data_IF_161726499976
#
_entry.id   IF_161726499976
#
_cell.length_a   1.000
_cell.length_b   1.000
_cell.length_c   1.000
_cell.angle_alpha   90.00
_cell.angle_beta   90.00
_cell.angle_gamma   90.00
#
_symmetry.space_group_name_H-M   'P 1'
#
loop_
_entity.id
_entity.type
_entity.pdbx_description
1 polymer ?
#
# COMPACT_ATOMS: atom_id res chain seq x y z
N UNK A 1 -18.87 11.40 -14.98
CA UNK A 1 -18.10 12.20 -14.28
C UNK A 1 -16.16 12.36 -15.12
N UNK A 2 -15.47 13.44 -15.48
CA UNK A 2 -15.18 13.29 -16.71
C UNK A 2 -13.64 13.47 -16.09
N UNK A 3 -12.39 12.72 -16.38
CA UNK A 3 -11.03 13.02 -15.69
C UNK A 3 -10.37 13.25 -16.84
N UNK A 4 -9.24 14.11 -16.67
CA UNK A 4 -8.48 14.72 -17.48
C UNK A 4 -6.90 14.45 -16.63
N UNK A 5 -6.22 13.57 -17.78
CA UNK A 5 -5.02 12.93 -17.57
C UNK A 5 -4.21 14.11 -18.05
N UNK A 6 -2.64 14.53 -17.37
CA UNK A 6 -2.29 15.70 -17.92
C UNK A 6 -0.94 15.44 -17.58
N UNK A 7 -0.09 14.71 -18.00
CA UNK A 7 1.61 14.93 -17.91
C UNK A 7 2.31 16.05 -18.18
N UNK A 8 3.28 16.37 -17.01
CA UNK A 8 3.73 17.33 -16.82
C UNK A 8 5.48 16.70 -16.51
N UNK A 9 5.92 17.49 -17.26
CA UNK A 9 7.70 16.98 -16.98
C UNK A 9 8.02 17.74 -16.24
N UNK A 10 7.72 19.09 -15.36
CA UNK A 10 8.69 20.03 -14.67
C UNK A 10 7.37 19.74 -13.51
N UNK A 11 8.06 19.44 -12.27
CA UNK A 11 7.75 19.30 -10.77
C UNK A 11 6.93 20.65 -10.57
N UNK A 12 7.89 21.82 -10.97
CA UNK A 12 7.73 22.76 -10.00
C UNK A 12 6.14 23.20 -10.67
N UNK A 13 6.50 23.24 -11.60
CA UNK A 13 4.85 23.32 -12.80
C UNK A 13 4.14 22.70 -12.15
N UNK A 14 3.98 21.17 -12.37
CA UNK A 14 2.84 20.66 -11.98
C UNK A 14 2.35 20.87 -10.32
N UNK A 15 3.06 21.37 -9.67
CA UNK A 15 2.72 21.42 -7.94
C UNK A 15 1.46 22.86 -8.49
N UNK A 16 2.29 23.80 -9.12
CA UNK A 16 1.67 25.16 -9.54
C UNK A 16 0.34 24.90 -9.83
N UNK A 17 0.28 24.27 -11.24
CA UNK A 17 -1.08 23.90 -11.72
C UNK A 17 -2.07 22.94 -10.78
N UNK A 18 -1.87 22.24 -9.67
CA UNK A 18 -2.76 21.77 -8.90
C UNK A 18 -2.98 22.39 -7.92
N UNK A 19 -2.01 23.35 -7.10
CA UNK A 19 -2.70 24.66 -6.41
C UNK A 19 -3.85 25.14 -7.02
N UNK A 20 -3.67 25.75 -8.47
CA UNK A 20 -4.55 26.53 -9.20
C UNK A 20 -5.90 25.41 -9.42
N UNK A 21 -5.97 24.38 -9.81
CA UNK A 21 -7.12 23.21 -10.24
C UNK A 21 -7.76 22.97 -8.92
N UNK A 22 -7.18 23.19 -7.61
CA UNK A 22 -7.96 23.03 -6.59
C UNK A 22 -8.11 24.51 -6.19
N UNK A 23 -8.34 26.01 -6.79
CA UNK A 23 -9.07 26.71 -6.42
C UNK A 23 -10.59 26.65 -7.38
N UNK A 24 -10.98 25.96 -8.23
CA UNK A 24 -11.84 26.12 -8.84
C UNK A 24 -12.74 24.91 -8.15
N UNK A 25 -14.02 25.14 -8.29
CA UNK A 25 -14.85 24.70 -7.55
C UNK A 25 -16.06 23.28 -7.73
N UNK A 26 -15.93 23.44 -9.57
CA UNK A 26 -16.08 22.43 -9.91
C UNK A 26 -15.30 20.84 -9.78
N UNK A 27 -13.81 21.50 -9.63
CA UNK A 27 -12.95 20.54 -9.19
C UNK A 27 -13.09 19.12 -8.16
N UNK A 28 -13.63 18.51 -8.62
CA UNK A 28 -13.80 17.10 -6.84
C UNK A 28 -12.08 16.97 -6.99
N UNK A 29 -11.08 16.51 -7.65
CA UNK A 29 -10.21 15.73 -6.77
C UNK A 29 -9.32 16.23 -7.77
N UNK A 30 -8.23 16.39 -7.09
CA UNK A 30 -6.14 16.57 -7.87
C UNK A 30 -5.80 15.61 -7.49
N UNK A 31 -4.92 14.80 -8.06
CA UNK A 31 -3.86 13.97 -7.70
C UNK A 31 -2.49 14.29 -8.50
N UNK A 32 -1.48 14.10 -7.65
CA UNK A 32 -0.46 14.06 -8.63
C UNK A 32 0.21 12.73 -8.18
N UNK A 33 0.37 11.81 -9.49
CA UNK A 33 1.21 10.57 -9.65
C UNK A 33 2.82 10.76 -9.67
N UNK A 34 3.58 10.86 -8.66
CA UNK A 34 4.79 10.83 -8.94
C UNK A 34 5.57 9.37 -9.80
N UNK A 35 6.29 9.60 -10.53
CA UNK A 35 6.49 8.01 -11.08
C UNK A 35 7.02 7.28 -10.12
N UNK A 36 6.78 5.82 -10.29
CA UNK A 36 7.85 5.43 -8.87
C UNK A 36 9.05 4.79 -9.47
N UNK A 37 9.81 5.17 -8.88
CA UNK A 37 11.45 4.71 -9.23
C UNK A 37 12.05 3.13 -9.18
N UNK A 38 12.74 2.87 -9.51
CA UNK A 38 12.98 1.40 -8.91
C UNK A 38 13.91 1.70 -7.35
N UNK A 39 14.34 2.47 -6.81
CA UNK A 39 14.62 3.00 -5.19
C UNK A 39 13.37 2.41 -4.43
N UNK A 40 11.81 2.42 -5.69
CA UNK A 40 10.46 3.13 -4.11
C UNK A 40 10.18 1.25 -4.34
N UNK A 41 11.16 0.48 -5.18
CA UNK A 41 10.42 -0.55 -4.74
C UNK A 41 11.34 -1.46 -3.82
N UNK A 42 10.50 -2.37 -3.03
CA UNK A 42 10.76 -2.96 -1.77
C UNK A 42 11.32 -4.15 -2.38
N UNK A 43 12.65 -4.44 -2.34
CA UNK A 43 13.67 -5.71 -2.59
C UNK A 43 13.11 -6.52 -2.26
N UNK A 44 12.71 -7.62 -2.74
CA UNK A 44 12.40 -9.26 -2.28
C UNK A 44 14.05 -9.46 -1.32
N UNK A 45 13.46 -9.82 0.00
CA UNK A 45 14.66 -10.03 0.66
C UNK A 45 15.34 -9.17 1.55
N UNK A 46 14.85 -8.53 1.84
CA UNK A 46 15.16 -7.08 2.67
C UNK A 46 14.52 -7.61 4.03
N UNK A 47 15.53 -7.03 4.97
CA UNK A 47 15.35 -7.42 6.68
C UNK A 47 13.83 -6.73 6.57
N UNK A 48 12.45 -6.39 7.53
CA UNK A 48 11.83 -5.83 7.34
C UNK A 48 12.34 -4.80 8.89
N UNK A 49 11.63 -3.63 8.22
CA UNK A 49 11.92 -2.41 9.34
C UNK A 49 11.56 -2.43 10.37
N UNK A 50 11.82 -2.19 11.93
CA UNK A 50 11.40 -2.07 13.09
C UNK A 50 9.76 -1.14 12.85
N UNK A 51 9.61 -0.65 11.81
CA UNK A 51 8.07 -0.13 11.50
C UNK A 51 7.28 -1.26 11.46
N UNK A 52 7.76 -2.24 10.58
CA UNK A 52 7.11 -3.31 9.68
C UNK A 52 6.88 -4.15 10.94
N UNK A 53 8.19 -4.30 11.61
CA UNK A 53 7.69 -5.32 12.59
C UNK A 53 6.93 -4.97 13.49
N UNK A 54 7.06 -3.57 14.48
CA UNK A 54 5.91 -3.08 14.92
C UNK A 54 4.83 -3.20 15.00
N UNK A 55 3.97 -2.65 13.46
CA UNK A 55 3.29 -3.15 13.06
C UNK A 55 2.23 -4.49 12.85
N UNK A 56 3.29 -5.38 12.54
CA UNK A 56 2.90 -6.61 12.77
C UNK A 56 2.78 -7.52 13.73
N UNK A 57 3.33 -6.82 15.04
CA UNK A 57 3.40 -6.96 16.18
C UNK A 57 2.04 -6.99 17.11
N UNK A 58 1.55 -5.49 16.93
CA UNK A 58 0.35 -4.59 17.26
C UNK A 58 -1.25 -5.64 16.36
N UNK A 59 -0.31 -5.76 15.05
CA UNK A 59 -1.73 -6.47 14.44
C UNK A 59 -2.18 -8.09 14.95
N UNK A 60 -0.33 -8.66 15.49
CA UNK A 60 -1.14 -9.90 16.14
C UNK A 60 -1.96 -9.87 17.37
N UNK A 61 -1.41 -8.56 17.97
CA UNK A 61 -1.85 -8.68 19.47
C UNK A 61 -3.02 -7.74 18.96
N UNK A 62 -3.73 -7.74 17.94
CA UNK A 62 -5.07 -7.31 18.06
C UNK A 62 -5.96 -7.87 17.53
N UNK A 63 -5.03 -9.42 16.92
CA UNK A 63 -6.06 -10.13 16.17
C UNK A 63 -6.59 -11.05 17.29
N UNK A 64 -7.55 -10.75 17.51
CA UNK A 64 -8.55 -11.60 18.61
C UNK A 64 -9.13 -13.01 17.58
N UNK A 65 -8.68 -13.56 16.23
CA UNK A 65 -8.66 -14.58 16.13
C UNK A 65 -8.17 -15.82 16.87
N UNK A 66 -8.95 -16.27 17.56
CA UNK A 66 -8.65 -17.22 18.47
C UNK A 66 -8.93 -18.74 17.31
N UNK A 67 -7.48 -19.02 16.18
CA UNK A 67 -6.90 -19.84 15.78
C UNK A 67 -5.95 -20.78 16.62
N UNK A 68 -6.53 -21.49 17.36
CA UNK A 68 -6.27 -22.45 18.31
C UNK A 68 -5.10 -23.29 17.10
N UNK A 69 -4.29 -23.62 17.97
CA UNK A 69 -3.12 -23.74 17.45
C UNK A 69 -3.69 -25.70 16.98
N UNK A 70 -4.24 -26.55 17.51
CA UNK A 70 -5.88 -27.66 16.85
C UNK A 70 -5.83 -27.88 15.30
N UNK A 71 -6.24 -26.33 15.07
CA UNK A 71 -6.66 -25.68 13.63
C UNK A 71 -5.72 -25.91 12.56
N UNK A 72 -4.42 -25.17 13.28
CA UNK A 72 -3.02 -25.55 11.91
C UNK A 72 -3.08 -26.66 11.81
N UNK A 73 -2.86 -27.62 12.94
CA UNK A 73 -2.79 -28.64 12.79
C UNK A 73 -3.05 -29.81 12.07
N UNK A 74 -4.67 -29.44 12.28
CA UNK A 74 -5.62 -30.34 11.29
C UNK A 74 -5.42 -30.26 9.35
N UNK A 75 -4.95 -28.85 9.27
CA UNK A 75 -4.96 -28.48 8.21
C UNK A 75 -3.06 -28.57 7.69
N UNK A 76 -2.67 -28.67 8.44
CA UNK A 76 -0.73 -29.56 8.16
C UNK A 76 -1.16 -30.83 7.58
N UNK A 77 -1.88 -31.86 8.37
CA UNK A 77 -2.81 -33.22 8.46
C UNK A 77 -3.29 -32.99 6.79
N UNK A 78 -3.92 -32.51 6.12
CA UNK A 78 -4.31 -32.33 5.35
C UNK A 78 -3.99 -31.95 3.94
N UNK A 79 -2.71 -31.40 4.28
CA UNK A 79 -1.44 -30.91 3.44
C UNK A 79 -0.74 -32.14 3.25
N UNK A 80 -0.33 -32.76 4.09
CA UNK A 80 0.55 -34.14 4.42
C UNK A 80 -0.18 -35.26 3.03
N UNK A 81 -1.57 -34.85 3.18
CA UNK A 81 -2.85 -36.05 2.71
C UNK A 81 -2.50 -36.24 0.92
N UNK A 82 -2.50 -34.56 0.76
CA UNK A 82 -2.62 -34.09 -0.60
C UNK A 82 -1.05 -34.34 -1.58
N UNK A 83 -0.60 -34.42 -0.63
CA UNK A 83 1.09 -34.98 -0.98
C UNK A 83 1.17 -36.63 -1.17
#
# INVERSE_FOLDING_TARGET
MTTIKVTIADSVLAEKLVKFLKTISYVKDVSIEKTITGADWIKSGRTATEKEVNLMLEEMENDKTEFTTEQVRADLKKWQKRK
#
